data_IF_641721267084
#
_entry.id   IF_641721267084
#
_cell.length_a   1.000
_cell.length_b   1.000
_cell.length_c   1.000
_cell.angle_alpha   90.00
_cell.angle_beta   90.00
_cell.angle_gamma   90.00
#
_symmetry.space_group_name_H-M   'P 1'
#
loop_
_entity.id
_entity.type
_entity.pdbx_description
1 polymer ?
#
# COMPACT_ATOMS: atom_id res chain seq x y z
N UNK A 1 -17.75 -12.16 2.57
CA UNK A 1 -18.88 -11.12 1.86
C UNK A 1 -18.46 -11.01 0.60
N UNK A 2 -19.25 -10.95 -0.68
CA UNK A 2 -19.11 -10.65 -1.87
C UNK A 2 -20.91 -9.82 -2.56
N UNK A 3 -20.51 -8.82 -3.23
CA UNK A 3 -21.50 -8.14 -3.60
C UNK A 3 -21.63 -7.69 -5.19
N UNK A 4 -22.68 -8.19 -5.91
CA UNK A 4 -22.48 -7.53 -7.32
C UNK A 4 -22.72 -6.31 -7.45
N UNK A 5 -21.88 -5.50 -8.58
CA UNK A 5 -21.78 -4.19 -8.52
C UNK A 5 -22.74 -3.73 -9.93
N UNK A 6 -22.63 -5.05 -11.09
CA UNK A 6 -23.61 -4.92 -12.10
C UNK A 6 -23.52 -6.44 -12.65
N UNK A 7 -23.70 -6.64 -13.47
CA UNK A 7 -24.50 -8.05 -14.06
C UNK A 7 -22.60 -8.69 -14.48
N UNK A 8 -22.15 -9.98 -13.82
CA UNK A 8 -20.66 -10.83 -13.81
C UNK A 8 -19.93 -10.09 -12.91
N UNK A 9 -19.60 -8.66 -12.42
CA UNK A 9 -18.69 -7.83 -11.78
C UNK A 9 -18.83 -8.26 -9.95
N UNK A 10 -18.39 -8.96 -9.03
CA UNK A 10 -18.24 -9.08 -8.31
C UNK A 10 -17.01 -8.26 -7.23
N UNK A 11 -17.53 -7.76 -6.18
CA UNK A 11 -16.47 -7.09 -5.66
C UNK A 11 -16.76 -7.88 -4.35
N UNK A 12 -15.75 -8.31 -3.26
CA UNK A 12 -15.92 -9.02 -2.04
C UNK A 12 -14.44 -8.95 -1.33
N UNK A 13 -14.66 -9.49 -0.03
CA UNK A 13 -13.29 -9.83 0.71
C UNK A 13 -12.51 -11.08 0.10
N UNK A 14 -11.38 -11.50 0.41
CA UNK A 14 -10.36 -12.76 0.01
C UNK A 14 -10.86 -13.51 0.71
N UNK A 15 -11.28 -14.64 -0.60
CA UNK A 15 -12.39 -15.75 -0.43
C UNK A 15 -11.42 -16.65 0.68
N UNK A 16 -12.37 -17.53 1.11
CA UNK A 16 -11.47 -19.16 1.71
C UNK A 16 -11.96 -19.98 0.88
N UNK A 17 -11.33 -21.31 1.07
CA UNK A 17 -11.75 -22.66 0.33
C UNK A 17 -12.99 -23.21 0.47
N UNK A 18 -13.73 -22.71 2.18
CA UNK A 18 -15.18 -22.91 2.26
C UNK A 18 -15.87 -22.28 1.19
N UNK A 19 -15.55 -20.99 0.49
CA UNK A 19 -16.25 -20.26 -0.79
C UNK A 19 -16.30 -20.89 -1.61
N UNK A 20 -15.63 -21.78 -1.95
CA UNK A 20 -15.70 -22.39 -3.54
C UNK A 20 -16.85 -22.40 -4.17
N UNK A 21 -17.98 -23.46 -3.32
CA UNK A 21 -18.95 -23.60 -3.76
C UNK A 21 -19.38 -22.35 -3.96
N UNK A 22 -19.81 -21.44 -3.38
CA UNK A 22 -20.70 -20.08 -3.22
C UNK A 22 -19.75 -19.56 -4.71
N UNK A 23 -18.59 -19.48 -4.66
CA UNK A 23 -17.95 -18.81 -6.42
C UNK A 23 -18.84 -19.47 -7.44
N UNK A 24 -18.63 -20.62 -7.15
CA UNK A 24 -19.35 -21.63 -8.32
C UNK A 24 -21.11 -21.17 -8.34
N UNK A 25 -21.80 -21.06 -7.40
CA UNK A 25 -23.24 -20.93 -7.16
C UNK A 25 -23.44 -19.38 -7.88
N UNK A 26 -22.55 -18.57 -7.63
CA UNK A 26 -22.68 -17.59 -7.83
C UNK A 26 -21.74 -16.77 -9.60
N UNK A 27 -22.55 -18.03 -10.53
CA UNK A 27 -21.36 -18.39 -11.56
C UNK A 27 -20.09 -17.74 -11.99
N UNK A 28 -19.02 -17.59 -10.61
CA UNK A 28 -18.04 -17.16 -10.96
C UNK A 28 -16.86 -17.62 -11.70
N UNK A 29 -15.99 -17.61 -12.40
CA UNK A 29 -15.22 -18.90 -13.53
C UNK A 29 -13.84 -17.64 -13.27
N UNK A 30 -13.73 -16.24 -12.85
CA UNK A 30 -12.19 -15.86 -12.52
C UNK A 30 -12.44 -14.87 -11.46
N UNK A 31 -10.80 -14.88 -10.70
CA UNK A 31 -10.65 -14.15 -9.72
C UNK A 31 -9.33 -13.44 -9.45
N UNK A 32 -9.26 -12.30 -9.52
CA UNK A 32 -8.77 -10.92 -9.82
C UNK A 32 -8.22 -10.42 -8.47
N UNK A 33 -7.17 -11.21 -8.20
CA UNK A 33 -6.42 -10.96 -6.37
C UNK A 33 -5.85 -9.38 -6.58
N UNK A 34 -5.74 -8.00 -5.80
CA UNK A 34 -4.96 -6.90 -5.38
C UNK A 34 -4.63 -7.12 -3.97
N UNK A 35 -3.55 -8.22 -3.52
CA UNK A 35 -3.13 -8.29 -1.73
C UNK A 35 -1.81 -8.26 -1.92
N UNK A 36 -0.81 -8.18 -0.78
CA UNK A 36 0.41 -8.70 -0.62
C UNK A 36 0.38 -10.16 -0.96
N UNK A 37 -0.69 -11.04 -1.07
CA UNK A 37 -0.24 -12.79 -0.90
C UNK A 37 -1.35 -13.04 -2.33
N UNK A 38 -0.84 -14.01 -2.88
CA UNK A 38 -1.81 -14.60 -3.82
C UNK A 38 -2.39 -15.86 -3.00
N UNK A 39 -3.96 -16.17 -4.11
CA UNK A 39 -4.46 -16.82 -3.37
C UNK A 39 -4.00 -18.62 -3.58
N UNK A 40 -4.22 -19.48 -2.42
CA UNK A 40 -3.51 -20.91 -2.73
C UNK A 40 -3.70 -21.29 -3.97
N UNK A 41 -2.81 -22.01 -4.65
CA UNK A 41 -3.15 -22.49 -6.43
C UNK A 41 -3.63 -23.93 -6.34
N UNK A 42 -3.61 -24.47 -5.23
CA UNK A 42 -3.94 -25.79 -5.00
C UNK A 42 -5.83 -26.01 -4.80
N UNK A 43 -5.92 -24.66 -4.22
CA UNK A 43 -7.61 -24.52 -3.64
C UNK A 43 -8.33 -23.86 -5.08
N UNK A 44 -7.93 -23.19 -5.42
CA UNK A 44 -7.66 -21.79 -6.40
C UNK A 44 -8.00 -21.87 -7.96
N UNK A 45 -7.27 -23.20 -8.18
CA UNK A 45 -7.01 -23.90 -9.72
C UNK A 45 -8.16 -24.06 -10.66
N UNK A 46 -9.32 -24.41 -10.05
CA UNK A 46 -10.31 -24.32 -11.20
C UNK A 46 -11.03 -23.16 -11.68
N UNK A 47 -10.10 -22.04 -11.22
CA UNK A 47 -10.52 -20.44 -11.83
C UNK A 47 -9.90 -20.05 -12.46
N UNK A 48 -10.00 -19.16 -13.35
CA UNK A 48 -8.65 -18.31 -14.39
C UNK A 48 -8.35 -17.20 -13.14
N UNK A 49 -7.00 -17.02 -13.32
CA UNK A 49 -6.54 -16.00 -11.95
C UNK A 49 -5.47 -15.23 -12.47
N UNK A 50 -6.14 -13.30 -12.27
CA UNK A 50 -4.68 -12.77 -12.05
C UNK A 50 -4.68 -12.40 -10.68
N UNK A 51 -3.31 -12.02 -10.65
CA UNK A 51 -2.63 -11.45 -9.19
C UNK A 51 -1.53 -10.16 -9.80
N UNK A 52 -2.18 -9.55 -8.64
CA UNK A 52 -1.89 -7.57 -9.05
C UNK A 52 -1.23 -7.87 -7.31
N UNK A 53 0.42 -7.98 -7.14
CA UNK A 53 0.89 -7.63 -5.76
C UNK A 53 1.02 -6.14 -5.55
N UNK A 54 -0.28 -5.79 -4.20
CA UNK A 54 0.04 -4.26 -4.12
C UNK A 54 -0.66 -4.18 -2.62
N UNK A 55 -0.08 -3.30 -1.84
CA UNK A 55 -0.52 -2.97 -0.78
C UNK A 55 -1.44 -1.53 -0.90
N UNK A 56 -1.95 -1.79 0.36
CA UNK A 56 -3.61 -0.60 0.82
C UNK A 56 -2.68 0.59 1.17
N UNK A 57 -1.61 1.50 0.40
CA UNK A 57 -1.33 2.70 1.14
C UNK A 57 -1.52 3.34 0.00
N UNK A 58 -2.11 4.65 0.64
CA UNK A 58 -1.59 6.19 -0.54
C UNK A 58 -0.29 6.10 -1.64
N UNK A 59 0.45 5.34 -1.45
CA UNK A 59 2.17 5.72 -2.16
C UNK A 59 1.85 4.40 -3.00
N UNK A 60 1.26 2.81 -2.97
CA UNK A 60 0.84 1.98 -3.80
C UNK A 60 0.57 2.66 -5.14
N UNK A 61 1.92 2.67 -6.37
CA UNK A 61 0.69 2.73 -7.63
C UNK A 61 0.38 1.72 -8.12
N UNK A 62 -0.94 1.79 -8.36
CA UNK A 62 -2.34 0.53 -9.16
C UNK A 62 -2.49 1.19 -10.11
N UNK A 63 -2.04 2.12 -10.93
CA UNK A 63 -2.61 3.18 -11.92
C UNK A 63 -2.04 2.54 -13.17
N UNK A 64 -0.67 1.82 -12.92
CA UNK A 64 0.28 1.22 -13.99
C UNK A 64 -0.23 -0.04 -14.08
N UNK A 65 -0.67 -0.67 -12.94
CA UNK A 65 -1.56 -1.73 -13.33
C UNK A 65 -3.36 -1.86 -13.99
N UNK A 66 -3.81 -0.59 -14.30
CA UNK A 66 -5.30 -0.49 -14.30
C UNK A 66 -5.57 -0.96 -15.80
N UNK A 67 -4.79 -0.57 -16.71
CA UNK A 67 -4.38 -1.80 -18.06
C UNK A 67 -5.23 -3.02 -18.33
N UNK A 68 -3.73 -3.80 -17.43
CA UNK A 68 -3.94 -5.39 -16.85
C UNK A 68 -5.14 -5.73 -16.33
N UNK A 69 -5.39 -4.96 -15.39
CA UNK A 69 -6.94 -5.62 -14.46
C UNK A 69 -8.17 -5.41 -15.15
N UNK A 70 -7.94 -4.08 -15.95
CA UNK A 70 -9.68 -3.74 -16.66
C UNK A 70 -9.23 -4.73 -17.62
N UNK A 71 -8.30 -5.07 -18.74
CA UNK A 71 -8.40 -6.41 -19.45
C UNK A 71 -8.92 -8.08 -18.88
N UNK A 72 -8.23 -8.32 -17.92
CA UNK A 72 -8.73 -9.18 -17.32
C UNK A 72 -9.89 -9.68 -16.64
N UNK A 73 -10.78 -8.27 -16.64
CA UNK A 73 -12.12 -8.14 -15.84
C UNK A 73 -13.38 -8.42 -17.29
N UNK A 74 -12.95 -7.25 -18.68
CA UNK A 74 -13.52 -7.52 -19.61
C UNK A 74 -13.46 -8.86 -20.36
N UNK A 75 -12.59 -9.89 -20.67
CA UNK A 75 -12.22 -10.52 -21.08
C UNK A 75 -13.28 -12.14 -20.62
N UNK A 76 -13.77 -11.46 -19.17
CA UNK A 76 -13.82 -12.45 -18.29
C UNK A 76 -15.46 -12.37 -17.48
N UNK A 77 -15.84 -10.91 -17.70
CA UNK A 77 -17.07 -10.58 -16.78
C UNK A 77 -18.25 -11.47 -17.35
N UNK A 78 -18.71 -12.12 -19.00
CA UNK A 78 -19.43 -12.59 -19.32
C UNK A 78 -19.75 -13.85 -18.64
N UNK A 79 -18.58 -14.43 -17.99
CA UNK A 79 -18.35 -15.70 -17.38
C UNK A 79 -18.28 -15.68 -15.96
N UNK A 80 -18.27 -14.10 -15.22
CA UNK A 80 -18.45 -14.04 -13.49
C UNK A 80 -16.82 -13.74 -13.16
N UNK A 81 -16.50 -12.38 -12.55
CA UNK A 81 -15.44 -11.95 -12.41
C UNK A 81 -15.71 -11.91 -10.90
N UNK A 82 -14.83 -12.16 -10.12
CA UNK A 82 -14.72 -11.36 -8.46
C UNK A 82 -13.45 -10.62 -8.42
N UNK A 83 -13.25 -9.40 -7.86
CA UNK A 83 -12.17 -8.29 -7.67
C UNK A 83 -12.70 -8.41 -6.28
N UNK A 84 -11.05 -9.09 -5.60
CA UNK A 84 -10.90 -9.16 -4.01
C UNK A 84 -9.93 -7.89 -3.31
N UNK A 85 -10.16 -7.25 -2.56
CA UNK A 85 -9.43 -6.68 -1.95
C UNK A 85 -9.14 -4.84 -2.31
N UNK A 86 -9.31 -4.63 -3.73
CA UNK A 86 -9.36 -3.28 -4.62
C UNK A 86 -10.67 -3.05 -5.39
N UNK A 87 -11.50 -2.18 -4.26
CA UNK A 87 -12.72 -1.50 -4.76
C UNK A 87 -12.37 -0.76 -6.46
N UNK A 88 -10.49 0.24 -5.75
CA UNK A 88 -10.16 1.06 -6.68
C UNK A 88 -10.39 0.41 -8.28
N UNK A 89 -10.02 -0.84 -9.00
CA UNK A 89 -9.81 -1.65 -9.67
C UNK A 89 -11.42 -1.70 -10.31
N UNK A 90 -12.55 -1.90 -9.17
CA UNK A 90 -13.77 -2.01 -9.96
C UNK A 90 -14.44 -0.38 -10.33
N UNK A 91 -13.81 0.46 -9.54
CA UNK A 91 -14.22 1.85 -10.02
C UNK A 91 -13.29 2.02 -11.26
N UNK A 92 -12.08 1.87 -11.48
CA UNK A 92 -11.56 1.85 -12.74
C UNK A 92 -11.78 1.50 -13.84
N UNK A 93 -12.20 0.15 -13.56
CA UNK A 93 -12.89 -0.82 -15.00
C UNK A 93 -14.38 -0.03 -14.88
N UNK A 94 -15.16 0.70 -14.11
CA UNK A 94 -16.71 0.89 -14.63
C UNK A 94 -16.46 2.31 -15.17
N UNK A 95 -15.15 3.29 -15.13
CA UNK A 95 -14.83 4.51 -15.79
C UNK A 95 -14.78 4.30 -16.48
N UNK A 96 -13.92 3.05 -16.97
CA UNK A 96 -12.83 2.73 -18.38
C UNK A 96 -14.03 2.62 -19.35
N UNK A 97 -14.95 1.25 -19.03
CA UNK A 97 -15.89 0.54 -19.91
C UNK A 97 -17.41 1.83 -20.06
N UNK A 98 -17.79 2.28 -19.07
CA UNK A 98 -19.02 3.18 -19.05
C UNK A 98 -18.47 4.90 -19.77
N UNK A 99 -17.50 4.99 -19.62
CA UNK A 99 -16.83 6.21 -19.78
C UNK A 99 -17.81 7.51 -18.90
N UNK A 100 -17.45 6.88 -17.43
CA UNK A 100 -18.10 7.57 -16.32
C UNK A 100 -16.97 8.47 -15.49
N UNK A 101 -17.09 9.24 -14.68
CA UNK A 101 -16.22 10.29 -14.02
C UNK A 101 -15.94 9.52 -12.78
N UNK A 102 -14.86 9.69 -12.60
CA UNK A 102 -14.43 8.82 -11.16
C UNK A 102 -15.48 8.82 -9.97
N UNK A 103 -16.78 10.02 -9.51
CA UNK A 103 -17.33 10.31 -8.97
C UNK A 103 -18.67 9.66 -9.38
N UNK A 104 -19.13 9.53 -10.09
CA UNK A 104 -19.78 8.55 -10.87
C UNK A 104 -19.98 6.88 -10.48
N UNK A 105 -18.69 6.59 -10.78
CA UNK A 105 -18.37 5.13 -11.02
C UNK A 105 -18.22 4.92 -9.63
N UNK A 106 -17.50 5.92 -8.51
CA UNK A 106 -17.41 5.90 -6.91
C UNK A 106 -19.25 5.64 -6.43
N UNK A 107 -19.88 6.73 -6.39
CA UNK A 107 -21.06 6.49 -6.37
C UNK A 107 -21.94 5.05 -6.54
N UNK A 108 -22.19 4.49 -8.12
CA UNK A 108 -22.49 3.48 -8.22
C UNK A 108 -21.62 1.84 -7.72
N UNK A 109 -20.38 1.91 -7.11
CA UNK A 109 -19.98 1.09 -6.28
C UNK A 109 -20.49 0.92 -5.23
N UNK A 110 -20.79 2.44 -4.78
CA UNK A 110 -21.45 2.69 -2.82
C UNK A 110 -22.58 2.42 -2.87
N UNK A 111 -23.83 2.67 -3.76
CA UNK A 111 -24.72 2.03 -3.82
C UNK A 111 -25.01 0.40 -3.44
N UNK A 112 -24.02 -0.44 -3.77
CA UNK A 112 -24.06 -1.79 -3.65
C UNK A 112 -23.27 -2.60 -2.58
N UNK A 113 -21.90 -1.43 -2.10
CA UNK A 113 -20.86 -2.20 -1.30
C UNK A 113 -20.44 -1.07 -0.50
N UNK A 114 -20.73 -0.87 0.72
CA UNK A 114 -19.54 0.30 1.35
C UNK A 114 -18.26 0.00 0.83
N UNK A 115 -17.75 1.19 0.42
CA UNK A 115 -16.29 1.36 -0.07
C UNK A 115 -15.79 2.10 0.31
N UNK A 116 -14.22 2.71 0.40
CA UNK A 116 -13.85 3.77 0.76
C UNK A 116 -11.78 3.38 0.42
N UNK A 117 -11.89 3.78 -1.14
CA UNK A 117 -10.83 4.08 -1.15
C UNK A 117 -9.63 4.68 -0.73
N UNK A 118 -8.24 4.69 -0.28
CA UNK A 118 -7.41 5.53 0.19
C UNK A 118 -7.24 6.62 -0.53
N UNK A 119 -6.63 7.75 -0.37
CA UNK A 119 -6.41 9.23 -0.84
C UNK A 119 -5.45 9.07 -2.28
N UNK A 120 -4.97 8.10 -2.27
CA UNK A 120 -3.51 7.76 -2.89
C UNK A 120 -4.38 7.30 -4.38
N UNK A 121 -5.15 6.07 -3.81
CA UNK A 121 -6.02 5.94 -5.14
C UNK A 121 -7.03 6.41 -5.58
N UNK A 122 -7.71 7.11 -4.89
CA UNK A 122 -8.47 8.04 -5.33
C UNK A 122 -7.67 9.33 -6.54
N UNK A 123 -6.76 9.81 -6.35
CA UNK A 123 -6.29 10.51 -6.77
C UNK A 123 -5.54 9.55 -7.92
N UNK A 124 -5.03 8.35 -8.09
CA UNK A 124 -4.69 7.14 -8.85
C UNK A 124 -6.22 7.63 -10.41
N UNK A 125 -7.55 7.40 -9.33
CA UNK A 125 -8.67 7.77 -10.05
C UNK A 125 -8.31 8.74 -11.45
N UNK A 126 -8.65 9.75 -10.28
CA UNK A 126 -8.56 11.01 -10.85
C UNK A 126 -7.64 11.59 -12.04
N UNK A 127 -6.70 10.65 -11.93
CA UNK A 127 -5.18 10.89 -12.77
C UNK A 127 -5.63 10.33 -14.02
N UNK A 128 -6.59 9.19 -13.75
CA UNK A 128 -6.62 8.29 -14.57
C UNK A 128 -7.94 8.94 -15.47
N UNK A 129 -9.36 9.03 -15.44
CA UNK A 129 -9.62 10.00 -15.60
C UNK A 129 -9.36 11.37 -16.57
N UNK A 130 -8.06 12.47 -16.10
CA UNK A 130 -7.72 13.07 -16.55
C UNK A 130 -6.98 12.62 -18.11
N UNK A 131 -6.44 11.56 -18.16
CA UNK A 131 -5.65 10.63 -18.77
C UNK A 131 -6.65 9.83 -20.12
N UNK A 132 -8.16 10.32 -20.13
CA UNK A 132 -8.82 9.47 -20.31
C UNK A 132 -8.97 8.38 -20.23
N UNK A 133 -9.04 7.34 -19.47
CA UNK A 133 -8.94 6.36 -19.06
C UNK A 133 -7.63 5.31 -19.79
N UNK A 134 -6.72 5.95 -19.78
CA UNK A 134 -5.58 5.50 -19.95
C UNK A 134 -4.16 5.24 -19.13
N UNK A 135 -3.46 4.45 -19.40
CA UNK A 135 -2.07 4.48 -19.00
C UNK A 135 -1.53 5.53 -19.43
N UNK A 136 -0.68 6.98 -19.49
CA UNK A 136 0.10 7.52 -20.32
C UNK A 136 1.38 8.29 -19.51
N UNK A 137 2.40 7.20 -19.30
CA UNK A 137 3.30 7.98 -18.47
C UNK A 137 4.11 9.69 -18.55
N UNK A 138 3.47 9.66 -20.05
CA UNK A 138 4.08 11.09 -20.75
C UNK A 138 3.19 11.93 -20.96
N UNK A 139 1.88 11.85 -20.23
CA UNK A 139 1.32 12.82 -20.53
C UNK A 139 1.00 14.19 -19.68
N UNK A 140 0.82 15.34 -19.41
CA UNK A 140 0.73 16.02 -18.93
C UNK A 140 0.07 15.72 -17.74
N UNK A 141 -1.39 14.80 -17.59
CA UNK A 141 -1.48 14.81 -16.79
C UNK A 141 -0.70 14.03 -15.62
N UNK A 142 -0.36 13.01 -16.25
CA UNK A 142 0.43 11.98 -15.52
C UNK A 142 1.17 13.03 -14.58
N UNK A 143 2.48 13.64 -15.55
CA UNK A 143 3.09 14.64 -14.74
C UNK A 143 2.73 15.36 -13.80
N UNK A 144 1.66 15.86 -13.82
CA UNK A 144 1.04 16.65 -13.07
C UNK A 144 0.58 15.77 -11.77
N UNK A 145 0.17 14.83 -11.82
CA UNK A 145 -0.37 13.64 -10.67
C UNK A 145 0.83 13.44 -10.43
N UNK A 146 2.40 13.37 -10.86
CA UNK A 146 3.40 12.49 -10.47
C UNK A 146 4.22 13.80 -9.96
N UNK A 147 4.13 15.21 -10.17
CA UNK A 147 4.34 16.60 -9.25
C UNK A 147 3.85 16.43 -8.31
N UNK A 148 2.29 16.57 -7.97
CA UNK A 148 1.41 16.55 -6.83
C UNK A 148 1.42 15.35 -5.80
N UNK A 149 1.53 14.16 -6.25
CA UNK A 149 2.03 12.98 -5.22
C UNK A 149 3.34 12.77 -5.18
N UNK A 150 4.06 12.60 -6.24
CA UNK A 150 5.30 13.01 -5.89
C UNK A 150 5.87 14.70 -5.24
N UNK A 151 4.87 15.64 -5.30
CA UNK A 151 5.84 16.49 -4.08
C UNK A 151 4.34 16.98 -2.79
N UNK A 152 3.50 15.71 -2.53
CA UNK A 152 2.50 15.32 -1.18
C UNK A 152 3.78 14.39 -1.21
N UNK A 153 4.28 13.65 -2.23
CA UNK A 153 5.29 13.02 -2.05
C UNK A 153 6.94 13.73 -1.75
N UNK A 154 7.45 14.67 -2.36
CA UNK A 154 8.30 15.73 -1.85
C UNK A 154 8.42 16.94 -1.07
N UNK A 155 7.34 16.86 -0.38
CA UNK A 155 7.30 17.63 0.93
C UNK A 155 7.50 17.13 2.06
N UNK A 156 6.81 15.71 2.28
CA UNK A 156 6.63 14.54 2.90
C UNK A 156 7.95 13.81 2.89
N UNK A 157 8.93 13.68 1.34
CA UNK A 157 9.66 12.82 0.40
C UNK A 157 11.16 13.97 0.36
N UNK A 158 10.63 15.22 0.70
CA UNK A 158 12.41 15.68 0.48
C UNK A 158 13.08 15.76 1.79
N UNK A 159 12.12 15.59 3.20
CA UNK A 159 12.84 14.90 3.60
C UNK A 159 12.77 13.61 4.08
N UNK A 160 11.93 12.47 3.38
CA UNK A 160 12.49 11.11 3.59
C UNK A 160 12.92 10.57 1.70
N UNK A 161 12.64 10.81 1.30
CA UNK A 161 13.42 10.57 -0.20
C UNK A 161 14.71 11.29 -0.27
N UNK A 162 15.24 12.28 0.45
CA UNK A 162 16.46 12.80 1.10
C UNK A 162 17.01 11.52 1.44
N UNK A 163 16.93 11.06 2.94
CA UNK A 163 16.83 9.76 3.31
C UNK A 163 17.38 8.45 2.46
N UNK A 164 16.23 8.36 1.38
CA UNK A 164 15.89 7.40 0.28
C UNK A 164 16.47 7.51 -0.56
N UNK A 165 17.44 8.25 -1.20
CA UNK A 165 17.87 8.09 -2.15
C UNK A 165 19.27 9.38 -2.60
N UNK A 166 19.68 9.80 -1.10
CA UNK A 166 20.90 10.97 -0.90
C UNK A 166 21.25 11.12 0.69
N UNK A 167 20.44 9.99 1.79
CA UNK A 167 21.02 10.28 2.84
C UNK A 167 22.76 8.95 1.87
N UNK A 168 23.71 9.39 2.31
CA UNK A 168 25.08 8.52 2.93
C UNK A 168 24.35 7.13 4.04
N UNK A 169 23.97 6.46 3.30
CA UNK A 169 23.16 5.47 4.43
C UNK A 169 24.71 5.13 5.65
N UNK A 170 24.06 5.89 6.67
CA UNK A 170 25.08 4.95 7.70
C UNK A 170 24.57 3.94 7.79
N UNK A 171 25.15 2.93 7.53
CA UNK A 171 25.51 1.48 8.17
C UNK A 171 25.66 1.58 9.14
N UNK A 172 24.66 1.34 9.92
CA UNK A 172 25.06 1.30 10.99
C UNK A 172 24.00 0.68 11.64
N UNK A 173 22.98 0.40 11.60
CA UNK A 173 22.08 -0.18 12.08
C UNK A 173 21.51 -1.36 11.35
N UNK A 174 21.46 -2.61 11.72
CA UNK A 174 21.61 -3.93 11.19
C UNK A 174 19.66 -4.14 10.59
N UNK A 175 19.13 -3.75 10.63
CA UNK A 175 17.59 -3.44 10.52
C UNK A 175 17.15 -2.38 9.80
N UNK A 176 16.42 -3.01 8.96
CA UNK A 176 15.76 -2.81 7.66
C UNK A 176 14.89 -2.48 8.10
N UNK A 177 14.72 -1.04 7.19
CA UNK A 177 13.19 0.05 7.04
C UNK A 177 11.75 -0.65 7.50
N UNK A 178 11.03 0.15 8.55
CA UNK A 178 9.80 -0.58 8.63
C UNK A 178 8.89 0.53 8.50
N UNK A 179 7.34 -0.26 8.19
CA UNK A 179 6.41 1.10 8.38
C UNK A 179 5.30 0.61 9.27
N UNK A 180 4.31 1.36 10.24
CA UNK A 180 3.92 1.08 10.77
C UNK A 180 2.59 1.14 10.37
N UNK A 181 1.57 0.10 9.77
CA UNK A 181 -0.04 0.27 9.99
C UNK A 181 -0.70 -0.09 10.94
N UNK A 182 -2.08 0.39 11.42
CA UNK A 182 -3.23 0.02 11.78
C UNK A 182 -3.62 -1.50 11.11
N UNK A 183 -3.62 -2.57 12.71
CA UNK A 183 -3.55 -3.67 12.42
C UNK A 183 -5.09 -4.08 11.63
N UNK A 184 -6.39 -3.30 11.99
CA UNK A 184 -7.54 -3.98 11.61
C UNK A 184 -7.43 -3.27 10.06
N UNK A 185 -6.99 -2.33 9.89
CA UNK A 185 -7.74 -1.43 8.71
C UNK A 185 -6.58 -1.27 7.37
N UNK A 186 -5.26 -1.89 8.10
CA UNK A 186 -4.03 -1.38 7.31
C UNK A 186 -3.16 -0.19 6.92
N UNK A 187 -4.52 0.90 7.20
CA UNK A 187 -4.03 2.61 7.22
C UNK A 187 -2.42 2.60 7.73
N UNK A 188 -1.85 3.57 7.35
CA UNK A 188 -0.36 3.84 7.44
C UNK A 188 -0.43 4.63 8.88
N UNK A 189 0.79 4.81 9.47
CA UNK A 189 0.47 5.16 11.20
C UNK A 189 1.87 6.25 11.12
N UNK A 190 2.87 5.30 10.98
CA UNK A 190 4.33 6.06 11.34
C UNK A 190 5.56 5.38 10.60
N UNK A 191 6.71 5.77 10.13
CA UNK A 191 7.58 5.48 9.64
C UNK A 191 8.34 4.64 11.09
N UNK A 192 9.43 3.65 10.97
CA UNK A 192 10.52 3.24 12.07
C UNK A 192 11.34 4.29 12.33
N UNK A 193 11.82 5.37 11.57
CA UNK A 193 12.62 6.68 11.95
C UNK A 193 11.77 7.94 12.53
N UNK A 194 10.55 7.41 12.79
CA UNK A 194 9.98 8.62 13.58
C UNK A 194 10.06 7.99 15.42
N UNK A 195 10.26 6.59 15.33
CA UNK A 195 10.32 5.76 16.77
C UNK A 195 11.15 6.37 17.53
N UNK A 196 11.17 7.14 18.82
CA UNK A 196 11.79 7.61 19.72
C UNK A 196 12.93 6.56 20.16
N UNK A 197 14.09 5.75 19.76
CA UNK A 197 15.04 5.24 20.12
C UNK A 197 15.85 5.54 21.71
N UNK A 198 15.62 4.99 22.85
CA UNK A 198 15.82 5.02 23.98
C UNK A 198 16.26 3.69 24.81
N UNK A 199 17.37 3.85 25.50
CA UNK A 199 18.12 3.15 26.33
C UNK A 199 17.11 2.73 27.75
N UNK A 200 17.21 1.78 28.29
CA UNK A 200 16.97 1.29 29.62
C UNK A 200 17.82 1.69 30.71
N UNK A 201 17.18 2.54 32.14
CA UNK A 201 17.88 3.11 32.83
C UNK A 201 18.81 1.91 33.61
N UNK A 202 20.54 2.48 33.29
CA UNK A 202 21.03 1.40 34.18
C UNK A 202 20.48 1.14 35.45
N UNK A 203 20.91 -0.28 35.97
CA UNK A 203 19.99 -0.29 37.72
C UNK A 203 21.37 -0.23 38.51
N UNK A 204 22.39 -0.21 38.21
CA UNK A 204 23.72 0.12 39.12
C UNK A 204 24.65 0.90 38.23
N UNK A 205 25.50 2.25 38.92
CA UNK A 205 26.26 3.45 38.42
C UNK A 205 27.26 3.14 36.92
N UNK A 206 27.55 1.96 37.19
CA UNK A 206 28.80 1.16 35.96
C UNK A 206 28.06 -0.06 34.77
N UNK A 207 26.59 0.16 34.64
CA UNK A 207 26.35 -0.87 34.19
C UNK A 207 26.02 -0.28 32.71
N UNK A 208 26.26 -0.99 31.37
CA UNK A 208 26.05 -0.21 29.99
C UNK A 208 24.89 -0.63 29.72
N UNK A 209 24.46 0.99 28.81
CA UNK A 209 22.98 1.46 28.41
C UNK A 209 22.47 0.14 27.16
N UNK A 210 21.25 -0.57 28.00
CA UNK A 210 20.63 -1.34 26.85
C UNK A 210 19.84 -0.70 26.26
N UNK A 211 19.80 -0.74 24.67
CA UNK A 211 18.56 -0.43 23.98
C UNK A 211 17.37 -1.05 24.10
N UNK A 212 16.34 -0.30 24.13
CA UNK A 212 14.61 -0.63 24.76
C UNK A 212 13.66 -1.46 23.48
N UNK A 213 13.81 -2.43 23.85
CA UNK A 213 13.38 -3.62 23.01
C UNK A 213 11.76 -3.99 23.33
N UNK A 214 11.73 -3.46 24.56
CA UNK A 214 10.36 -4.02 25.26
C UNK A 214 9.35 -2.92 25.48
N UNK A 215 7.91 -3.21 25.10
CA UNK A 215 7.14 -1.86 25.49
C UNK A 215 6.07 -1.64 24.15
N UNK A 216 5.50 -0.26 24.37
CA UNK A 216 5.11 0.35 22.88
C UNK A 216 6.15 1.17 22.59
N UNK A 217 5.92 1.19 21.50
CA UNK A 217 6.58 2.67 20.07
C UNK A 217 5.91 4.31 20.60
N UNK A 218 7.71 4.57 21.21
CA UNK A 218 6.96 6.32 21.70
C UNK A 218 7.53 6.69 20.05
N UNK A 219 7.23 7.89 19.47
CA UNK A 219 7.41 8.77 18.31
C UNK A 219 7.65 10.36 19.02
N UNK A 220 7.79 10.73 17.99
CA UNK A 220 7.69 12.26 17.86
C UNK A 220 6.63 12.58 17.65
N UNK A 221 5.75 13.87 17.69
CA UNK A 221 4.53 14.37 17.64
C UNK A 221 4.28 14.03 15.84
N UNK A 222 3.19 13.52 14.96
CA UNK A 222 2.91 13.42 13.66
C UNK A 222 2.04 14.24 13.45
N UNK A 223 1.93 14.90 12.51
CA UNK A 223 1.25 15.66 11.72
C UNK A 223 -0.46 15.20 11.52
N UNK A 224 -0.60 14.00 11.63
CA UNK A 224 -1.76 13.49 11.19
C UNK A 224 -2.39 13.27 12.58
N UNK A 225 -1.83 13.59 13.77
CA UNK A 225 -2.30 13.94 15.02
C UNK A 225 -2.77 14.95 15.60
N UNK A 226 -3.02 16.17 14.15
CA UNK A 226 -3.19 17.65 14.36
C UNK A 226 -4.61 17.72 14.78
N UNK A 227 -4.98 18.60 15.71
CA UNK A 227 -6.43 19.03 15.88
C UNK A 227 -7.20 17.23 17.10
N UNK A 228 -6.31 16.55 17.41
CA UNK A 228 -6.62 15.24 17.94
C UNK A 228 -5.80 15.06 18.93
N UNK A 229 -5.29 16.15 19.62
CA UNK A 229 -4.52 16.30 20.69
C UNK A 229 -4.39 17.65 21.80
N UNK A 230 -5.90 17.95 21.40
CA UNK A 230 -5.70 19.11 22.08
C UNK A 230 -6.01 19.44 23.42
N UNK A 231 -6.19 18.29 24.29
CA UNK A 231 -5.86 18.12 26.09
C UNK A 231 -4.79 17.74 26.02
N UNK A 232 -4.10 17.95 27.06
CA UNK A 232 -2.89 17.22 28.27
C UNK A 232 -2.79 15.84 27.91
N UNK A 233 -3.67 15.35 27.89
CA UNK A 233 -3.55 13.42 27.89
C UNK A 233 -4.83 13.21 27.06
N UNK A 234 -4.49 11.70 26.24
CA UNK A 234 -5.58 11.38 25.43
C UNK A 234 -5.33 10.19 25.16
N UNK A 235 -6.08 9.77 23.63
CA UNK A 235 -6.04 8.17 22.90
C UNK A 235 -6.20 8.39 21.66
N UNK A 236 -5.02 7.58 20.79
CA UNK A 236 -4.76 7.38 19.46
C UNK A 236 -5.46 6.72 18.96
N UNK A 237 -6.18 7.40 18.43
CA UNK A 237 -7.00 6.66 17.30
C UNK A 237 -6.70 6.51 15.70
N UNK A 238 -7.24 5.23 15.04
CA UNK A 238 -7.18 5.35 13.60
C UNK A 238 -7.54 6.11 12.52
N UNK A 239 -7.35 6.98 12.27
CA UNK A 239 -7.95 8.11 11.33
C UNK A 239 -9.10 7.04 10.61
N UNK A 240 -8.60 6.07 10.02
CA UNK A 240 -9.35 5.49 8.77
C UNK A 240 -10.71 4.78 9.90
N UNK A 241 -10.81 3.72 10.52
CA UNK A 241 -11.28 3.00 11.22
C UNK A 241 -11.64 3.27 12.98
N UNK A 242 -11.45 4.29 13.16
CA UNK A 242 -11.28 4.78 14.64
C UNK A 242 -11.29 3.39 15.80
N UNK A 243 -10.20 2.80 15.39
CA UNK A 243 -9.53 1.68 16.21
C UNK A 243 -8.60 2.68 17.05
N UNK A 244 -8.43 2.16 18.50
CA UNK A 244 -7.33 2.39 19.32
C UNK A 244 -5.75 2.15 18.70
N UNK A 245 -4.92 3.12 18.35
CA UNK A 245 -3.66 3.10 18.24
C UNK A 245 -3.02 3.07 19.53
N UNK A 246 -3.17 3.94 20.17
CA UNK A 246 -2.30 4.23 21.10
C UNK A 246 -2.69 5.21 22.21
N UNK A 247 -2.13 6.08 22.73
CA UNK A 247 -2.79 7.30 23.76
C UNK A 247 -1.04 8.15 23.87
N UNK A 248 -1.34 9.53 24.29
CA UNK A 248 -0.76 10.38 24.44
C UNK A 248 -0.72 11.38 25.56
N UNK A 249 0.55 11.92 25.96
CA UNK A 249 0.43 13.07 27.55
C UNK A 249 1.75 13.79 26.54
N UNK A 250 1.15 14.94 26.57
CA UNK A 250 2.05 16.67 26.50
C UNK A 250 3.43 16.52 27.89
N UNK A 251 2.79 16.22 28.69
CA UNK A 251 3.94 16.63 29.78
C UNK A 251 4.77 15.24 30.12
N UNK A 252 5.11 14.28 29.13
CA UNK A 252 5.42 12.96 29.15
C UNK A 252 4.51 12.15 29.95
N UNK A 253 5.27 10.60 29.69
CA UNK A 253 5.20 9.28 30.37
C UNK A 253 6.46 8.86 30.67
N UNK A 254 6.09 7.42 31.77
CA UNK A 254 6.94 6.48 31.78
C UNK A 254 6.98 5.96 30.65
N UNK A 255 7.70 5.19 29.99
CA UNK A 255 7.97 3.59 29.78
C UNK A 255 8.33 2.76 30.31
N UNK A 256 7.87 1.38 30.11
CA UNK A 256 7.79 0.39 31.02
C UNK A 256 9.28 -0.17 30.94
N UNK A 257 10.19 0.38 30.59
CA UNK A 257 11.77 0.03 30.57
C UNK A 257 12.50 0.98 31.90
N UNK A 258 11.29 1.95 32.41
CA UNK A 258 11.93 3.07 33.47
C UNK A 258 12.40 4.12 32.77
N UNK A 259 12.53 4.50 31.44
CA UNK A 259 12.66 6.01 30.88
C UNK A 259 12.34 6.97 30.88
N UNK A 260 11.96 8.21 31.46
CA UNK A 260 10.97 8.83 31.53
C UNK A 260 10.54 9.68 29.92
N UNK A 261 10.11 9.86 29.27
CA UNK A 261 9.69 10.18 27.44
C UNK A 261 8.70 11.68 27.23
N UNK A 262 8.97 12.53 26.86
CA UNK A 262 8.69 13.97 26.95
C UNK A 262 8.77 14.24 25.15
N UNK A 263 7.48 15.02 24.17
CA UNK A 263 5.75 14.31 24.92
C UNK A 263 6.37 12.98 24.61
N UNK A 264 4.90 12.38 25.45
CA UNK A 264 4.35 11.05 25.00
C UNK A 264 3.89 10.58 24.13
N UNK A 265 4.05 10.28 23.02
CA UNK A 265 3.17 9.91 22.54
C UNK A 265 3.37 8.75 21.70
N UNK A 266 2.77 7.31 22.65
CA UNK A 266 2.86 6.33 22.29
C UNK A 266 1.93 5.07 21.55
N UNK A 267 2.29 3.95 20.94
CA UNK A 267 1.46 3.12 20.12
C UNK A 267 1.93 1.44 20.95
N UNK A 268 0.64 1.09 21.22
CA UNK A 268 0.66 -0.61 21.52
C UNK A 268 0.93 -1.32 20.00
N UNK A 269 2.03 -1.97 19.85
CA UNK A 269 2.50 -2.89 19.23
C UNK A 269 1.64 -3.98 18.51
N UNK A 270 0.53 -4.62 19.65
CA UNK A 270 -0.67 -5.43 19.07
C UNK A 270 -1.75 -4.81 19.18
N UNK A 271 -1.67 -2.97 18.17
CA UNK A 271 -2.44 -2.68 17.65
C UNK A 271 -1.93 -2.20 16.10
N UNK A 272 -0.61 -2.26 15.88
CA UNK A 272 0.26 -1.82 14.81
C UNK A 272 0.59 -3.72 14.00
N UNK A 273 0.48 -3.43 12.63
CA UNK A 273 1.71 -4.43 11.50
C UNK A 273 2.65 -3.75 11.41
N UNK A 274 4.09 -4.31 11.13
CA UNK A 274 5.19 -3.92 10.85
C UNK A 274 5.77 -4.08 9.45
N UNK A 275 5.44 -3.62 8.58
CA UNK A 275 5.81 -4.07 7.06
C UNK A 275 7.45 -3.82 7.00
N UNK A 276 8.22 -4.48 7.10
CA UNK A 276 9.99 -4.79 6.05
C UNK A 276 10.04 -4.74 5.21
N UNK A 277 10.57 -3.38 4.32
CA UNK A 277 10.69 -3.48 3.25
C UNK A 277 11.58 -4.33 2.27
N UNK A 278 11.33 -5.38 1.47
CA UNK A 278 12.33 -6.57 1.19
C UNK A 278 13.46 -5.76 0.60
N UNK A 279 14.88 -5.91 1.23
CA UNK A 279 15.94 -5.48 0.54
C UNK A 279 16.11 -5.86 -0.87
N UNK A 280 16.57 -4.54 -1.47
CA UNK A 280 16.56 -4.54 -3.04
C UNK A 280 18.23 -5.16 -2.84
N UNK A 281 18.36 -6.39 -3.50
CA UNK A 281 19.71 -7.09 -3.77
C UNK A 281 19.96 -6.96 -5.12
N UNK A 282 20.67 -4.89 -5.35
CA UNK A 282 20.61 -4.97 -6.92
C UNK A 282 21.65 -5.82 -7.38
N UNK A 283 20.77 -6.60 -8.20
CA UNK A 283 22.13 -8.07 -9.56
C UNK A 283 22.51 -6.68 -10.87
N UNK A 284 23.28 -6.15 -10.46
CA UNK A 284 23.89 -5.24 -11.91
C UNK A 284 24.03 -6.12 -13.24
N UNK A 285 22.87 -5.73 -13.98
CA UNK A 285 22.73 -6.59 -15.21
C UNK A 285 24.14 -5.43 -15.77
N UNK A 286 25.19 -5.85 -16.40
CA UNK A 286 25.80 -5.29 -17.27
C UNK A 286 25.56 -5.28 -18.71
N UNK A 287 25.90 -3.95 -19.00
CA UNK A 287 25.32 -3.94 -20.67
C UNK A 287 26.12 -4.73 -21.52
N UNK A 288 25.77 -5.44 -22.47
CA UNK A 288 26.10 -6.08 -23.41
C UNK A 288 25.24 -5.31 -25.06
N UNK A 289 25.81 -4.20 -25.13
CA UNK A 289 25.59 -3.75 -26.52
C UNK A 289 26.10 -5.03 -28.20
N UNK A 290 24.61 -5.08 -28.22
CA UNK A 290 24.93 -6.11 -30.00
C UNK A 290 26.19 -5.83 -30.81
N UNK A 291 26.99 -6.27 -31.06
CA UNK A 291 27.59 -6.29 -32.82
C UNK A 291 26.70 -6.72 -33.49
N UNK A 292 26.51 -5.46 -34.34
CA UNK A 292 25.97 -6.14 -35.75
C UNK A 292 26.64 -6.91 -36.67
N UNK A 293 26.13 -8.31 -36.65
CA UNK A 293 26.12 -8.91 -37.95
C UNK A 293 25.65 -8.80 -39.50
N UNK A 294 26.78 -8.10 -40.09
CA UNK A 294 26.82 -8.00 -41.36
C UNK A 294 26.26 -9.23 -42.47
N UNK A 295 25.48 -9.30 -43.24
CA UNK A 295 24.80 -9.87 -43.72
C UNK A 295 25.85 -10.45 -45.10
N UNK A 296 27.09 -11.43 -45.44
CA UNK A 296 27.41 -10.81 -46.72
C UNK A 296 26.50 -12.20 -47.73
N UNK A 297 26.70 -11.18 -48.63
CA UNK A 297 26.27 -12.02 -49.89
C UNK A 297 27.20 -11.77 -50.87
N UNK A 298 28.19 -13.13 -50.91
CA UNK A 298 28.67 -12.82 -52.58
C UNK A 298 29.69 -14.74 -53.01
N UNK A 299 28.91 -14.64 -54.18
CA UNK A 299 29.10 -15.82 -54.89
C UNK A 299 29.91 -16.77 -55.03
N UNK A 300 30.38 -18.29 -55.12
CA UNK A 300 31.17 -18.94 -56.07
C UNK A 300 31.10 -20.37 -54.74
N UNK A 301 30.63 -21.19 -55.91
CA UNK A 301 30.94 -22.28 -57.33
C UNK A 301 30.32 -23.25 -57.54
N UNK A 302 29.66 -23.69 -58.61
CA UNK A 302 29.46 -24.77 -59.19
C UNK A 302 28.56 -24.58 -60.41
#
# INVERSE_FOLDING_TARGET
MMDEIIPGLWLGSRPDVSKISTLHCNGIKAILTVDLQPLPLSAFSPFKRLYIPANDTPYENLLKSFEKAITFIEENIRSGVLVHWSATIVIAYLMWRFRMSFGEAYEKVLRSRRVSPNDGFVSQLKCFEKMNFTYDPSSEAYKEFQSQYGNCGLLFTRKFFSAYLGAQIHMHSPFLPAYYSCRLCRNPVFHSDEIISHNRPPEKKNSEEIPCGEGELFTEYLEWMNNLTCEIQGKLYCTRCLAKLGSYNWCGERCTCGKWITPAFHFARKHLDEIRMPSLTMTTATQRLGATTEVDETAGSN
#
